data_IF_198682070830
#
_entry.id   IF_198682070830
#
_cell.length_a   1.000
_cell.length_b   1.000
_cell.length_c   1.000
_cell.angle_alpha   90.00
_cell.angle_beta   90.00
_cell.angle_gamma   90.00
#
_symmetry.space_group_name_H-M   'P 1'
#
loop_
_entity.id
_entity.type
_entity.pdbx_description
1 polymer ?
#
# COMPACT_ATOMS: atom_id res chain seq x y z
N UNK A 1 -20.90 41.98 -40.25
CA UNK A 1 -19.64 40.76 -40.36
C UNK A 1 -18.58 41.01 -40.07
N UNK A 2 -18.86 41.71 -38.46
CA UNK A 2 -17.43 41.58 -37.66
C UNK A 2 -17.67 40.67 -36.43
N UNK A 3 -18.72 40.33 -35.92
CA UNK A 3 -18.81 39.54 -34.99
C UNK A 3 -18.07 38.01 -34.62
N UNK A 4 -18.54 37.26 -36.05
CA UNK A 4 -17.46 35.79 -36.21
C UNK A 4 -16.43 35.79 -36.48
N UNK A 5 -15.41 36.94 -36.45
CA UNK A 5 -13.81 36.67 -36.85
C UNK A 5 -13.04 36.79 -35.12
N UNK A 6 -14.36 37.70 -34.12
CA UNK A 6 -13.81 38.21 -32.67
C UNK A 6 -13.54 36.51 -32.15
N UNK A 7 -14.72 35.71 -31.87
CA UNK A 7 -15.08 34.39 -31.69
C UNK A 7 -13.75 33.25 -31.84
N UNK A 8 -13.30 33.30 -33.41
CA UNK A 8 -12.45 32.32 -33.55
C UNK A 8 -11.09 32.74 -33.18
N UNK A 9 -10.45 34.24 -33.13
CA UNK A 9 -9.32 34.40 -32.73
C UNK A 9 -9.42 34.09 -31.24
N UNK A 10 -10.56 34.66 -30.18
CA UNK A 10 -9.92 34.14 -29.00
C UNK A 10 -10.19 32.43 -28.53
N UNK A 11 -10.76 31.89 -29.49
CA UNK A 11 -10.70 30.09 -29.42
C UNK A 11 -9.71 29.78 -29.82
N UNK A 12 -8.37 30.35 -30.45
CA UNK A 12 -7.48 29.82 -30.91
C UNK A 12 -6.42 30.74 -30.07
N UNK A 13 -6.24 31.45 -29.39
CA UNK A 13 -5.52 32.17 -28.69
C UNK A 13 -5.91 31.42 -27.10
N UNK A 14 -7.08 30.47 -26.51
CA UNK A 14 -7.58 30.37 -25.63
C UNK A 14 -7.00 28.51 -26.15
N UNK A 15 -6.43 27.51 -26.78
CA UNK A 15 -5.89 26.88 -27.34
C UNK A 15 -4.56 26.91 -27.52
N UNK A 16 -4.01 27.86 -27.54
CA UNK A 16 -2.50 28.56 -27.65
C UNK A 16 -2.14 28.24 -26.33
N UNK A 17 -2.65 29.34 -25.75
CA UNK A 17 -2.94 28.79 -23.94
C UNK A 17 -2.68 27.93 -23.27
N UNK A 18 -3.56 27.02 -23.50
CA UNK A 18 -3.34 25.58 -22.98
C UNK A 18 -2.58 24.88 -23.76
N UNK A 19 -1.77 25.21 -24.71
CA UNK A 19 -0.94 24.32 -25.11
C UNK A 19 0.78 24.85 -24.47
N UNK A 20 0.76 25.77 -23.55
CA UNK A 20 2.00 26.04 -23.03
C UNK A 20 1.61 26.12 -21.04
N UNK A 21 0.00 25.64 -20.82
CA UNK A 21 0.20 25.34 -19.12
C UNK A 21 0.55 23.81 -18.92
N UNK A 22 0.98 23.67 -17.75
CA UNK A 22 1.36 22.44 -17.58
C UNK A 22 -0.05 21.64 -16.80
N UNK A 23 0.31 19.82 -16.89
CA UNK A 23 -1.11 19.53 -17.35
C UNK A 23 -1.69 19.63 -15.68
N UNK A 24 -1.10 19.67 -14.77
CA UNK A 24 -1.60 20.50 -13.58
C UNK A 24 -3.07 21.58 -13.53
N UNK A 25 -1.75 22.59 -14.11
CA UNK A 25 -2.71 23.73 -14.15
C UNK A 25 -3.65 23.83 -15.29
N UNK A 26 -3.69 23.01 -16.49
CA UNK A 26 -5.33 22.44 -17.31
C UNK A 26 -6.37 22.17 -16.74
N UNK A 27 -5.27 21.37 -15.56
CA UNK A 27 -6.64 20.50 -14.53
C UNK A 27 -7.38 21.41 -13.68
N UNK A 28 -6.60 22.07 -13.00
CA UNK A 28 -7.07 23.54 -12.20
C UNK A 28 -7.99 24.31 -12.87
N UNK A 29 -7.62 24.71 -14.36
CA UNK A 29 -8.51 25.82 -14.87
C UNK A 29 -9.94 25.18 -15.22
N UNK A 30 -9.92 23.55 -15.36
CA UNK A 30 -11.17 23.17 -16.10
C UNK A 30 -11.82 22.98 -14.42
N UNK A 31 -11.50 22.32 -13.55
CA UNK A 31 -12.17 22.01 -12.29
C UNK A 31 -12.58 23.58 -11.62
N UNK A 32 -11.92 24.78 -11.33
CA UNK A 32 -12.44 25.92 -11.61
C UNK A 32 -13.68 26.49 -12.15
N UNK A 33 -13.71 26.03 -13.65
CA UNK A 33 -14.85 26.33 -14.19
C UNK A 33 -15.94 25.85 -13.74
N UNK A 34 -15.77 24.25 -13.63
CA UNK A 34 -16.69 23.86 -13.27
C UNK A 34 -17.24 24.10 -11.70
N UNK A 35 -16.33 24.35 -10.72
CA UNK A 35 -16.69 24.94 -9.42
C UNK A 35 -17.60 26.12 -9.59
N UNK A 36 -17.21 27.18 -10.47
CA UNK A 36 -17.61 28.48 -10.87
C UNK A 36 -19.72 28.39 -11.65
N UNK A 37 -19.31 27.02 -12.00
CA UNK A 37 -21.05 26.94 -12.34
C UNK A 37 -21.78 26.59 -11.58
N UNK A 38 -21.14 25.43 -10.33
CA UNK A 38 -22.19 25.21 -9.23
C UNK A 38 -22.35 26.17 -8.53
N UNK A 39 -21.36 27.66 -8.44
CA UNK A 39 -21.49 28.63 -7.40
C UNK A 39 -23.22 29.16 -7.91
N UNK A 40 -23.94 28.78 -8.97
CA UNK A 40 -25.40 29.51 -9.84
C UNK A 40 -26.47 28.21 -9.66
N UNK A 41 -26.11 27.22 -9.31
CA UNK A 41 -27.24 26.35 -9.26
C UNK A 41 -26.78 26.12 -7.28
N UNK A 42 -28.57 25.83 -7.05
CA UNK A 42 -28.13 24.98 -5.46
C UNK A 42 -28.25 23.17 -5.84
N UNK A 43 -27.25 22.90 -4.85
CA UNK A 43 -26.70 21.44 -5.45
C UNK A 43 -28.03 20.69 -4.37
N UNK A 44 -28.31 19.72 -5.05
CA UNK A 44 -29.12 18.79 -4.21
C UNK A 44 -28.68 17.87 -3.22
N UNK A 45 -27.33 17.71 -3.78
CA UNK A 45 -26.64 16.37 -3.49
C UNK A 45 -25.71 16.73 -1.97
N UNK A 46 -25.71 16.11 -0.84
CA UNK A 46 -24.77 16.82 -0.26
C UNK A 46 -23.22 16.72 -0.38
N UNK A 47 -23.41 15.69 -0.76
CA UNK A 47 -21.30 15.89 -1.48
C UNK A 47 -21.18 16.10 -3.09
N UNK A 48 -20.62 17.33 -3.38
CA UNK A 48 -20.35 17.38 -4.71
C UNK A 48 -19.10 17.00 -4.71
N UNK A 49 -19.33 16.12 -6.65
CA UNK A 49 -18.40 15.91 -7.28
C UNK A 49 -17.76 16.32 -8.33
N UNK A 50 -16.48 17.10 -8.24
CA UNK A 50 -15.99 17.45 -9.89
C UNK A 50 -14.84 16.87 -10.37
N UNK A 51 -15.01 16.66 -11.87
CA UNK A 51 -13.86 15.14 -12.36
C UNK A 51 -13.60 16.58 -13.51
N UNK A 52 -12.06 16.01 -14.19
CA UNK A 52 -11.78 16.66 -15.20
C UNK A 52 -10.44 15.20 -15.38
N UNK A 53 -9.64 15.39 -16.48
CA UNK A 53 -9.19 14.41 -17.51
C UNK A 53 -7.54 15.20 -18.41
N UNK A 54 -6.67 14.92 -17.86
CA UNK A 54 -5.76 15.43 -18.76
C UNK A 54 -4.52 13.87 -19.58
N UNK A 55 -4.14 14.50 -20.74
CA UNK A 55 -3.50 13.66 -21.48
C UNK A 55 -2.07 13.75 -20.87
N UNK A 56 -1.29 13.51 -19.80
CA UNK A 56 -0.03 13.30 -19.58
C UNK A 56 -0.07 12.75 -18.30
N UNK A 57 1.42 12.08 -17.87
CA UNK A 57 1.29 11.39 -16.59
C UNK A 57 2.15 12.61 -16.06
N UNK A 58 2.20 12.73 -14.53
CA UNK A 58 2.38 13.45 -13.28
C UNK A 58 3.01 12.95 -12.65
N UNK A 59 4.40 13.71 -12.21
CA UNK A 59 5.16 12.86 -10.98
C UNK A 59 4.42 13.34 -9.64
N UNK A 60 3.26 11.98 -9.50
CA UNK A 60 2.53 12.24 -8.03
C UNK A 60 3.05 12.12 -7.01
N UNK A 61 4.27 11.91 -6.61
CA UNK A 61 4.98 12.04 -5.42
C UNK A 61 5.82 13.20 -5.22
N UNK A 62 6.20 13.80 -6.01
CA UNK A 62 6.61 15.51 -6.08
C UNK A 62 5.56 16.41 -6.54
N UNK A 63 3.87 16.15 -6.91
CA UNK A 63 3.21 16.75 -6.54
C UNK A 63 2.73 16.59 -5.14
N UNK A 64 2.79 15.73 -4.07
CA UNK A 64 2.01 14.87 -2.97
C UNK A 64 3.13 16.10 -2.10
N UNK A 65 4.20 15.89 -2.30
CA UNK A 65 4.95 16.58 -0.96
C UNK A 65 5.05 18.30 -1.86
N UNK A 66 4.23 18.68 -2.33
CA UNK A 66 4.01 20.09 -2.63
C UNK A 66 2.86 20.68 -1.59
N UNK A 67 1.83 19.44 -1.48
CA UNK A 67 0.85 19.88 -0.79
C UNK A 67 0.84 19.81 0.46
N UNK A 68 0.40 20.84 1.39
CA UNK A 68 0.07 20.90 2.65
C UNK A 68 -1.04 20.25 3.55
N UNK A 69 -2.00 20.04 2.43
CA UNK A 69 -3.03 19.00 2.97
C UNK A 69 -3.24 17.86 3.29
N UNK A 70 -3.91 17.44 4.58
CA UNK A 70 -3.66 15.60 4.67
C UNK A 70 -5.04 15.35 5.24
N UNK A 71 -5.40 13.75 5.61
CA UNK A 71 -4.23 13.03 5.35
C UNK A 71 -3.74 13.09 3.57
N UNK A 72 -2.73 11.82 3.49
CA UNK A 72 -2.10 11.84 1.77
C UNK A 72 -2.17 10.49 2.04
N UNK A 73 -2.53 10.06 0.76
CA UNK A 73 -2.53 8.32 0.31
C UNK A 73 -1.74 8.28 -0.71
N UNK A 74 -1.00 7.30 -0.93
CA UNK A 74 -0.72 6.83 -2.24
C UNK A 74 -0.60 5.54 -2.61
N UNK A 75 -1.05 5.12 -3.60
CA UNK A 75 -0.73 3.46 -3.57
C UNK A 75 -0.17 3.29 -5.33
N UNK A 76 0.96 3.04 -6.08
CA UNK A 76 1.18 1.89 -7.03
C UNK A 76 1.09 0.77 -7.11
N UNK A 77 0.21 0.32 -7.97
CA UNK A 77 0.15 -1.03 -8.32
C UNK A 77 0.95 -2.16 -8.69
N UNK A 78 0.82 -3.21 -8.33
CA UNK A 78 2.27 -3.57 -9.03
C UNK A 78 2.33 -3.99 -10.55
N UNK A 79 1.26 -4.38 -10.72
CA UNK A 79 0.68 -4.96 -12.24
C UNK A 79 -0.10 -4.65 -12.79
N UNK A 80 -0.45 -3.50 -12.50
CA UNK A 80 -0.88 -2.44 -14.03
C UNK A 80 0.07 -1.03 -13.64
N UNK A 81 0.43 -0.48 -14.99
CA UNK A 81 1.08 1.07 -15.07
C UNK A 81 -0.43 2.12 -14.43
N UNK A 82 -0.64 1.82 -12.78
CA UNK A 82 -1.70 2.46 -12.22
C UNK A 82 -1.03 3.04 -11.35
N UNK A 83 -1.62 4.28 -10.78
CA UNK A 83 -1.37 4.94 -9.76
C UNK A 83 -2.50 5.68 -9.03
N UNK A 84 -2.61 5.92 -8.02
CA UNK A 84 -3.46 6.46 -7.21
C UNK A 84 -2.91 7.18 -6.34
N UNK A 85 -3.33 8.65 -5.83
CA UNK A 85 -2.83 9.65 -5.04
C UNK A 85 -4.15 10.52 -4.54
N UNK A 86 -4.13 10.65 -3.19
CA UNK A 86 -5.10 11.47 -2.73
C UNK A 86 -4.72 12.34 -1.52
N UNK A 87 -5.47 13.49 -1.05
CA UNK A 87 -4.98 14.11 -0.28
C UNK A 87 -5.82 15.11 0.11
N UNK A 88 -6.32 15.15 1.75
CA UNK A 88 -7.50 15.80 2.71
C UNK A 88 -8.31 14.76 2.35
N UNK A 89 -9.55 15.13 3.48
CA UNK A 89 -10.75 13.93 3.76
C UNK A 89 -11.77 15.01 3.61
N UNK A 90 -12.74 14.41 2.93
CA UNK A 90 -14.45 14.79 2.73
C UNK A 90 -15.35 14.30 3.99
N UNK A 91 -15.24 12.91 3.86
CA UNK A 91 -15.86 11.65 5.25
C UNK A 91 -14.56 10.83 5.43
N UNK A 92 -14.69 10.45 6.82
CA UNK A 92 -13.62 9.04 7.47
C UNK A 92 -15.14 8.56 8.10
N UNK A 93 -14.16 6.88 7.92
CA UNK A 93 -14.35 6.09 8.62
C UNK A 93 -14.00 4.96 9.12
N UNK A 94 -14.25 5.02 10.33
CA UNK A 94 -13.48 3.71 11.43
C UNK A 94 -14.07 2.58 11.21
N UNK A 95 -15.14 2.16 10.59
CA UNK A 95 -15.77 0.71 10.48
C UNK A 95 -15.77 0.40 9.05
N UNK A 96 -15.65 -0.60 8.70
CA UNK A 96 -15.35 -0.66 7.16
C UNK A 96 -16.61 -1.26 6.81
N UNK A 97 -17.85 -1.59 7.49
CA UNK A 97 -18.84 -1.83 7.09
C UNK A 97 -19.47 0.00 6.34
N UNK A 98 -19.46 0.82 7.37
CA UNK A 98 -19.73 2.07 7.18
C UNK A 98 -18.96 2.71 5.63
N UNK A 99 -18.10 1.96 5.55
CA UNK A 99 -17.39 2.74 4.54
C UNK A 99 -17.41 1.80 3.14
N UNK A 100 -18.40 0.79 3.24
CA UNK A 100 -19.01 -0.52 2.43
C UNK A 100 -20.41 0.29 2.17
N UNK A 101 -21.10 0.39 2.92
CA UNK A 101 -22.54 1.32 3.06
C UNK A 101 -22.32 2.78 2.06
N UNK A 102 -21.41 3.30 2.15
CA UNK A 102 -21.02 4.88 1.58
C UNK A 102 -20.65 4.54 0.20
N UNK A 103 -19.90 3.47 -0.31
CA UNK A 103 -19.93 3.29 -1.52
C UNK A 103 -21.03 2.60 -1.84
N UNK A 104 -21.67 2.48 -1.26
CA UNK A 104 -23.20 1.75 -2.55
C UNK A 104 -23.95 2.16 -2.23
N UNK A 105 -24.19 3.71 -1.29
CA UNK A 105 -24.99 4.73 -1.61
C UNK A 105 -24.65 6.13 -2.74
N UNK A 106 -23.00 6.68 -2.75
CA UNK A 106 -22.80 7.36 -3.51
C UNK A 106 -21.74 6.61 -4.89
N UNK A 107 -21.21 5.87 -4.66
CA UNK A 107 -20.66 5.65 -5.73
C UNK A 107 -19.76 5.92 -5.85
N UNK A 108 -18.70 6.84 -4.86
CA UNK A 108 -17.60 7.14 -4.55
C UNK A 108 -16.37 6.33 -4.12
N UNK A 109 -15.10 6.14 -4.62
CA UNK A 109 -14.19 5.76 -4.18
C UNK A 109 -13.56 5.97 -2.99
N UNK A 110 -12.84 5.31 -2.07
CA UNK A 110 -12.46 5.22 -0.99
C UNK A 110 -11.02 4.71 -0.77
N UNK A 111 -9.83 5.49 -0.14
CA UNK A 111 -8.76 5.29 0.14
C UNK A 111 -7.98 4.73 1.34
N UNK A 112 -7.17 3.53 1.41
CA UNK A 112 -7.42 3.25 3.00
C UNK A 112 -7.14 2.07 3.70
N UNK A 113 -7.58 1.61 4.54
CA UNK A 113 -7.67 0.00 4.81
C UNK A 113 -7.35 -0.08 6.04
N UNK A 114 -7.03 -1.38 6.49
CA UNK A 114 -7.45 -2.07 8.62
C UNK A 114 -5.32 -2.12 8.92
N UNK A 115 -5.28 -1.83 9.74
CA UNK A 115 -4.17 -1.71 10.64
C UNK A 115 -4.00 -3.15 11.37
N UNK A 116 -2.92 -3.91 11.60
CA UNK A 116 -3.32 -5.13 11.84
C UNK A 116 -4.30 -5.58 12.65
N UNK A 117 -3.73 -5.09 14.03
CA UNK A 117 -5.31 -5.60 14.54
C UNK A 117 -7.01 -5.51 14.22
N UNK A 118 -6.66 -4.91 13.08
CA UNK A 118 -8.64 -4.69 12.47
C UNK A 118 -8.66 -3.26 12.53
N UNK A 119 -8.26 -2.87 13.42
CA UNK A 119 -8.93 -0.94 13.23
C UNK A 119 -8.65 -0.22 11.76
N UNK A 120 -9.67 0.25 11.49
CA UNK A 120 -10.04 0.83 10.06
C UNK A 120 -10.00 2.11 10.29
N UNK A 121 -9.47 2.44 8.71
CA UNK A 121 -9.45 3.81 8.45
C UNK A 121 -9.79 3.85 6.86
N UNK A 122 -10.62 4.41 6.68
CA UNK A 122 -10.85 4.73 5.37
C UNK A 122 -11.59 6.17 5.35
N UNK A 123 -11.08 6.90 3.84
CA UNK A 123 -11.40 7.98 3.83
C UNK A 123 -12.21 8.72 2.22
N UNK A 124 -12.90 9.22 2.29
CA UNK A 124 -13.12 10.07 1.00
C UNK A 124 -12.20 10.99 0.81
N UNK A 125 -11.51 11.27 0.02
CA UNK A 125 -10.37 12.18 -0.08
C UNK A 125 -10.92 13.56 -0.71
N UNK A 126 -10.54 14.88 -0.36
CA UNK A 126 -10.31 16.21 -1.04
C UNK A 126 -10.17 16.36 -2.46
N UNK A 127 -9.15 15.66 -2.27
CA UNK A 127 -8.72 15.11 -4.34
C UNK A 127 -8.34 14.32 -4.26
N UNK A 128 -8.84 13.77 -5.04
CA UNK A 128 -8.18 12.01 -6.08
C UNK A 128 -7.84 11.99 -7.32
N UNK A 129 -6.33 11.81 -7.36
CA UNK A 129 -6.15 11.50 -9.17
C UNK A 129 -5.47 9.86 -9.50
N UNK A 130 -6.04 10.05 -10.26
CA UNK A 130 -6.08 8.13 -10.91
C UNK A 130 -5.02 8.46 -12.07
N UNK A 131 -3.71 7.58 -12.18
CA UNK A 131 -3.23 8.11 -13.77
C UNK A 131 -2.49 6.63 -14.34
N UNK A 132 -2.94 6.21 -14.90
CA UNK A 132 -2.78 5.16 -15.76
C UNK A 132 -2.63 5.28 -17.51
N UNK A 133 -1.66 4.66 -17.82
CA UNK A 133 -1.83 4.73 -19.43
C UNK A 133 -1.25 6.15 -19.90
N UNK A 134 -0.29 6.82 -19.37
CA UNK A 134 -0.45 8.33 -19.98
C UNK A 134 -1.84 9.42 -19.81
N UNK A 135 -2.76 9.35 -18.77
CA UNK A 135 -3.95 9.68 -18.76
C UNK A 135 -3.78 9.85 -17.03
N UNK A 136 -4.13 11.20 -16.67
CA UNK A 136 -4.61 11.58 -15.57
C UNK A 136 -5.95 11.97 -15.06
N UNK A 137 -6.65 11.57 -14.57
CA UNK A 137 -8.03 11.75 -13.87
C UNK A 137 -7.89 12.11 -12.56
N UNK A 138 -8.08 13.24 -12.57
CA UNK A 138 -8.42 14.16 -11.52
C UNK A 138 -9.97 14.94 -10.85
N UNK A 139 -10.11 13.80 -9.20
CA UNK A 139 -11.62 14.32 -8.76
C UNK A 139 -10.92 14.90 -7.76
N UNK A 140 -12.38 16.01 -7.43
CA UNK A 140 -12.37 16.92 -6.26
C UNK A 140 -13.98 16.46 -5.61
N UNK A 141 -13.80 16.40 -4.45
CA UNK A 141 -15.16 16.59 -3.64
C UNK A 141 -14.93 16.74 -2.25
N UNK A 142 -16.13 17.62 -2.17
CA UNK A 142 -16.12 18.82 -1.12
C UNK A 142 -18.09 18.81 -0.69
N UNK A 143 -18.30 18.83 0.76
CA UNK A 143 -19.22 18.60 1.28
C UNK A 143 -20.31 20.47 0.32
N UNK A 144 -21.74 20.22 0.59
CA UNK A 144 -22.11 21.30 -0.54
C UNK A 144 -21.89 22.88 0.52
N UNK A 145 -22.10 22.68 2.41
CA UNK A 145 -21.56 23.30 2.70
C UNK A 145 -20.57 23.84 2.89
N UNK A 146 -19.29 23.10 2.52
CA UNK A 146 -18.12 23.57 2.47
C UNK A 146 -17.53 24.15 1.35
N UNK A 147 -17.99 24.65 0.19
CA UNK A 147 -17.85 24.70 -0.96
C UNK A 147 -15.98 25.75 -0.33
N UNK A 148 -16.10 26.80 -0.21
CA UNK A 148 -14.71 27.02 -0.35
C UNK A 148 -13.50 26.69 0.67
N UNK A 149 -13.69 25.24 0.95
CA UNK A 149 -12.73 24.68 0.98
C UNK A 149 -11.94 23.71 -0.01
N UNK A 150 -12.64 23.38 -1.17
CA UNK A 150 -12.16 23.17 -2.24
C UNK A 150 -11.58 24.34 -3.16
N UNK A 151 -11.67 25.60 -2.83
CA UNK A 151 -11.27 26.31 -3.45
C UNK A 151 -9.78 26.66 -3.19
N UNK A 152 -9.97 26.79 -1.63
CA UNK A 152 -8.10 26.96 -1.54
C UNK A 152 -7.70 25.64 -1.48
N UNK A 153 -7.81 24.41 -2.07
CA UNK A 153 -7.09 23.76 -2.02
C UNK A 153 -6.71 23.66 -3.75
N UNK A 154 -7.61 24.01 -4.83
CA UNK A 154 -7.47 24.24 -5.81
C UNK A 154 -6.69 25.56 -5.89
N UNK A 155 -6.23 26.49 -5.15
CA UNK A 155 -5.36 27.86 -5.40
C UNK A 155 -3.72 26.95 -5.27
N UNK A 156 -3.78 25.52 -4.56
CA UNK A 156 -2.70 25.53 -4.51
C UNK A 156 -2.27 24.33 -4.99
N UNK A 157 -3.22 24.02 -5.85
CA UNK A 157 -3.43 22.32 -7.02
C UNK A 157 -2.33 22.21 -7.84
N UNK A 158 -1.50 22.94 -8.27
CA UNK A 158 -0.26 23.40 -9.38
C UNK A 158 0.70 22.86 -8.47
N UNK A 159 0.92 23.00 -7.45
CA UNK A 159 2.76 23.08 -6.47
C UNK A 159 2.82 21.72 -6.61
N UNK A 160 4.36 21.59 -6.95
CA UNK A 160 4.87 20.94 -6.82
C UNK A 160 6.30 20.83 -6.01
N UNK A 161 7.09 20.07 -5.36
CA UNK A 161 8.24 20.03 -4.78
C UNK A 161 9.10 18.87 -5.03
N UNK A 162 10.15 19.16 -5.66
CA UNK A 162 11.56 18.64 -5.80
C UNK A 162 11.66 17.29 -4.82
N UNK A 163 11.55 15.93 -5.55
CA UNK A 163 12.14 14.97 -4.59
C UNK A 163 13.56 15.19 -4.07
N UNK A 164 14.07 14.90 -3.15
CA UNK A 164 15.47 14.96 -2.85
C UNK A 164 15.85 13.49 -2.59
N UNK A 165 17.08 13.35 -2.95
CA UNK A 165 17.80 11.63 -3.02
C UNK A 165 18.37 11.64 -1.52
N UNK A 166 18.17 10.08 -0.81
CA UNK A 166 18.52 9.70 0.15
C UNK A 166 20.21 9.72 0.27
N UNK A 167 20.76 9.77 -0.66
CA UNK A 167 21.93 9.70 -0.31
C UNK A 167 22.87 10.73 0.74
N UNK A 168 22.19 11.84 1.00
CA UNK A 168 22.35 12.88 1.30
C UNK A 168 22.25 13.01 3.05
N UNK A 169 21.48 11.74 3.18
CA UNK A 169 21.22 11.37 4.77
C UNK A 169 22.15 10.52 5.27
N UNK A 170 22.45 11.19 6.63
CA UNK A 170 23.56 9.98 7.68
C UNK A 170 22.36 9.33 8.95
N UNK A 171 22.71 8.01 9.03
CA UNK A 171 22.43 6.87 9.78
C UNK A 171 23.51 7.26 10.80
N UNK A 172 22.72 8.14 12.23
CA UNK A 172 23.27 8.28 13.89
C UNK A 172 23.82 7.38 14.32
N UNK A 173 22.17 6.58 14.53
CA UNK A 173 21.92 5.38 15.72
C UNK A 173 21.20 4.42 14.62
N UNK A 174 21.51 2.85 15.55
CA UNK A 174 20.68 1.79 15.08
C UNK A 174 20.14 1.20 16.13
N UNK A 175 18.98 0.90 16.58
CA UNK A 175 18.28 0.47 17.72
C UNK A 175 17.32 -0.52 17.52
N UNK A 176 17.76 -2.09 17.12
CA UNK A 176 16.68 -3.10 16.62
C UNK A 176 16.03 -3.19 18.39
N UNK A 177 14.83 -3.71 18.16
CA UNK A 177 14.08 -4.12 19.74
C UNK A 177 14.22 -5.31 19.95
N UNK A 178 14.21 -6.67 19.36
CA UNK A 178 15.07 -7.99 19.54
C UNK A 178 16.06 -7.80 19.13
N UNK A 179 17.68 -8.24 19.45
CA UNK A 179 19.04 -8.70 18.92
C UNK A 179 18.89 -10.02 18.43
N UNK A 180 19.84 -10.67 18.31
CA UNK A 180 19.78 -12.10 17.84
C UNK A 180 19.52 -13.23 19.17
N UNK A 181 19.96 -13.24 20.07
CA UNK A 181 19.32 -13.51 21.57
C UNK A 181 17.82 -13.77 21.78
N UNK A 182 17.95 -12.26 22.05
CA UNK A 182 15.99 -12.23 22.11
C UNK A 182 15.15 -12.35 20.71
N UNK A 183 15.36 -12.78 19.89
CA UNK A 183 14.69 -13.51 18.40
C UNK A 183 15.01 -14.79 18.88
N UNK A 184 16.03 -15.53 19.07
CA UNK A 184 16.15 -16.94 19.20
C UNK A 184 14.89 -17.24 20.70
N UNK A 185 15.40 -16.48 21.28
CA UNK A 185 14.25 -16.51 22.50
C UNK A 185 12.70 -17.15 21.92
N UNK A 186 12.65 -15.55 21.63
CA UNK A 186 10.88 -15.70 20.94
C UNK A 186 10.82 -16.45 19.88
N UNK A 187 11.42 -16.85 18.99
CA UNK A 187 11.49 -18.17 17.87
C UNK A 187 11.23 -19.70 19.18
N UNK A 188 12.12 -19.79 19.47
CA UNK A 188 11.61 -21.04 21.07
C UNK A 188 10.05 -20.92 21.23
N UNK A 189 10.01 -19.31 21.79
CA UNK A 189 8.54 -19.81 22.27
C UNK A 189 7.50 -20.18 21.58
N UNK A 190 7.40 -19.43 19.85
CA UNK A 190 6.55 -19.90 18.77
C UNK A 190 6.73 -21.72 19.02
N UNK A 191 8.23 -22.16 18.58
CA UNK A 191 7.94 -23.34 18.06
C UNK A 191 7.34 -24.28 19.88
N UNK A 192 8.00 -23.79 21.19
CA UNK A 192 6.65 -24.29 22.13
C UNK A 192 5.40 -24.55 21.51
N UNK A 193 4.83 -23.40 21.45
CA UNK A 193 3.19 -23.32 21.06
C UNK A 193 2.81 -24.14 19.97
N UNK A 194 3.92 -24.07 19.08
CA UNK A 194 3.24 -25.37 17.70
C UNK A 194 3.62 -26.86 18.51
N UNK A 195 4.40 -27.04 18.88
CA UNK A 195 4.71 -28.60 19.54
C UNK A 195 3.73 -28.97 20.21
N UNK A 196 3.35 -27.95 21.29
CA UNK A 196 2.25 -28.35 22.66
C UNK A 196 0.54 -27.87 21.60
N UNK A 197 0.81 -28.21 20.23
CA UNK A 197 -0.78 -27.96 19.32
C UNK A 197 -1.67 -26.47 19.89
N UNK A 198 -1.03 -25.51 20.37
CA UNK A 198 -1.66 -24.25 20.38
C UNK A 198 -1.63 -23.51 19.03
N UNK A 199 -0.67 -23.63 18.42
CA UNK A 199 -0.05 -22.87 16.85
C UNK A 199 0.30 -23.73 15.90
N UNK A 200 -0.31 -23.59 15.06
CA UNK A 200 0.38 -24.15 13.36
C UNK A 200 1.26 -23.52 13.15
N UNK A 201 1.61 -22.11 12.84
CA UNK A 201 2.09 -21.32 12.66
C UNK A 201 2.17 -20.31 13.13
N UNK A 202 3.67 -19.08 13.47
CA UNK A 202 3.49 -17.75 14.06
C UNK A 202 4.04 -17.02 12.93
N UNK A 203 3.70 -15.77 12.73
CA UNK A 203 4.88 -14.90 12.04
C UNK A 203 5.13 -13.82 12.96
N UNK A 204 6.50 -14.17 13.74
CA UNK A 204 7.26 -13.15 14.35
C UNK A 204 7.89 -11.98 13.93
N UNK A 205 7.73 -10.68 14.31
CA UNK A 205 8.20 -9.28 13.72
C UNK A 205 9.43 -8.69 14.53
N UNK A 206 10.61 -8.32 14.32
CA UNK A 206 11.50 -7.66 14.47
C UNK A 206 11.06 -6.13 14.39
N UNK A 207 10.91 -5.01 14.92
CA UNK A 207 11.41 -3.57 14.57
C UNK A 207 12.87 -3.15 14.96
N UNK A 208 13.36 -2.31 13.80
CA UNK A 208 14.66 -1.53 14.01
C UNK A 208 14.66 0.00 13.89
N UNK A 209 14.83 0.66 14.96
CA UNK A 209 14.56 2.38 14.92
C UNK A 209 15.78 2.84 14.37
N UNK A 210 16.02 3.93 13.33
CA UNK A 210 17.39 4.46 12.95
C UNK A 210 16.80 5.70 13.09
N UNK A 211 18.07 6.36 13.97
CA UNK A 211 17.82 8.04 13.67
C UNK A 211 18.57 8.54 12.46
N UNK A 212 17.82 9.66 11.69
CA UNK A 212 18.49 10.16 11.04
C UNK A 212 19.22 11.35 10.76
N UNK A 213 20.21 11.85 10.20
CA UNK A 213 20.27 13.40 10.54
C UNK A 213 20.30 13.80 8.93
N UNK A 214 19.51 14.81 9.08
CA UNK A 214 18.60 15.21 8.06
C UNK A 214 17.19 15.20 7.68
N UNK A 215 16.56 15.97 6.77
CA UNK A 215 15.22 16.29 6.24
C UNK A 215 14.96 14.88 5.30
N UNK A 216 14.30 14.05 6.16
CA UNK A 216 13.76 13.05 5.43
C UNK A 216 12.07 13.22 5.31
N UNK A 217 11.53 13.11 4.30
CA UNK A 217 9.87 12.75 3.83
C UNK A 217 10.01 11.68 3.74
N UNK A 218 8.71 10.92 3.89
CA UNK A 218 8.27 9.91 3.07
C UNK A 218 8.16 9.53 1.88
N UNK A 219 7.44 10.55 1.29
CA UNK A 219 7.71 10.81 -0.49
C UNK A 219 9.09 10.72 -0.86
N UNK A 220 10.24 11.10 -0.61
CA UNK A 220 11.34 11.13 -0.54
C UNK A 220 12.09 9.46 -0.59
N UNK A 221 11.64 8.85 0.57
CA UNK A 221 12.02 7.16 0.84
C UNK A 221 11.19 7.14 -0.26
N UNK A 222 10.00 6.73 -0.58
CA UNK A 222 9.13 6.38 -1.41
C UNK A 222 9.80 6.42 -2.71
N UNK A 223 10.05 7.13 -3.41
CA UNK A 223 10.66 7.43 -4.66
C UNK A 223 12.05 6.90 -4.55
N UNK A 224 13.01 6.93 -3.69
CA UNK A 224 14.04 6.13 -3.75
C UNK A 224 13.91 4.47 -4.03
N UNK A 225 12.50 4.21 -3.32
CA UNK A 225 12.29 2.87 -3.04
C UNK A 225 11.56 2.20 -3.95
N UNK A 226 10.83 3.08 -4.93
CA UNK A 226 10.17 2.87 -5.79
C UNK A 226 11.03 2.29 -7.50
N UNK A 227 11.73 3.01 -7.18
CA UNK A 227 13.08 3.45 -8.21
C UNK A 227 14.07 2.05 -8.32
N UNK A 228 14.12 1.29 -6.81
CA UNK A 228 15.20 0.21 -6.43
C UNK A 228 13.91 -1.47 -6.64
N UNK A 229 12.94 -1.12 -6.59
CA UNK A 229 12.07 -2.12 -6.31
C UNK A 229 10.89 -2.45 -6.86
N UNK A 230 11.77 -3.26 -8.22
CA UNK A 230 10.14 -3.72 -9.60
C UNK A 230 9.35 -4.80 -8.23
N UNK A 231 8.24 -4.64 -9.37
CA UNK A 231 7.42 -5.89 -9.35
C UNK A 231 6.50 -6.31 -7.49
N UNK A 232 6.74 -4.60 -7.02
CA UNK A 232 5.70 -4.32 -5.76
C UNK A 232 4.72 -3.23 -5.85
N UNK A 233 3.84 -3.17 -4.93
CA UNK A 233 3.09 -2.11 -4.65
C UNK A 233 3.99 -1.28 -3.96
N UNK A 234 3.86 -0.03 -4.39
CA UNK A 234 4.72 1.29 -3.36
C UNK A 234 3.56 2.00 -2.91
N UNK A 235 3.36 1.87 -1.57
CA UNK A 235 2.13 2.83 -0.77
C UNK A 235 2.63 3.60 -0.01
N UNK A 236 2.07 4.69 0.07
CA UNK A 236 2.53 6.04 1.50
C UNK A 236 0.87 6.24 2.08
N UNK A 237 0.84 6.31 3.51
CA UNK A 237 -0.50 6.91 4.21
C UNK A 237 0.70 7.67 5.27
N UNK A 238 0.29 8.96 5.33
CA UNK A 238 0.89 9.84 5.79
C UNK A 238 -0.68 10.87 6.90
N UNK A 239 -0.34 11.35 8.04
CA UNK A 239 -1.54 11.65 8.99
C UNK A 239 -0.68 13.45 9.17
N UNK A 240 0.26 13.74 9.01
CA UNK A 240 0.63 14.67 8.63
C UNK A 240 2.31 14.70 7.92
N UNK A 241 2.50 15.86 7.78
CA UNK A 241 4.29 16.19 7.49
C UNK A 241 5.28 15.46 8.40
N UNK A 242 5.39 15.24 9.58
CA UNK A 242 6.01 14.93 9.94
C UNK A 242 6.15 13.24 10.56
N UNK A 243 4.66 12.38 10.34
CA UNK A 243 4.32 11.14 10.61
C UNK A 243 3.61 10.35 9.42
N UNK A 244 4.48 9.86 8.60
CA UNK A 244 4.11 8.72 7.46
C UNK A 244 4.63 7.34 8.03
N UNK A 245 3.46 6.15 7.33
CA UNK A 245 3.75 5.47 7.26
C UNK A 245 4.05 4.72 5.72
N UNK A 246 5.08 3.90 5.66
CA UNK A 246 5.93 3.75 3.61
C UNK A 246 6.41 2.56 3.64
N UNK A 247 5.96 1.85 2.26
CA UNK A 247 6.53 0.56 1.85
C UNK A 247 6.37 0.67 0.30
N UNK A 248 6.87 -1.02 0.05
CA UNK A 248 7.27 -1.69 -1.34
C UNK A 248 6.99 -2.96 -0.58
N UNK A 249 6.22 -2.92 -1.10
CA UNK A 249 5.53 -4.44 -0.75
C UNK A 249 5.29 -5.36 -2.37
N UNK A 250 5.45 -6.95 -2.33
CA UNK A 250 5.51 -7.57 -3.31
C UNK A 250 4.00 -8.72 -3.37
N UNK A 251 3.13 -8.36 -1.88
CA UNK A 251 1.72 -8.85 -1.42
C UNK A 251 0.67 -8.56 -2.10
N UNK A 252 -0.25 -9.07 -2.63
CA UNK A 252 -1.46 -8.34 -2.65
C UNK A 252 -2.01 -9.15 -1.53
N UNK A 253 -3.46 -8.86 -1.06
CA UNK A 253 -4.12 -9.53 0.08
C UNK A 253 -5.46 -9.90 -1.07
N UNK A 254 -5.98 -8.79 -1.72
CA UNK A 254 -6.83 -9.48 -2.96
C UNK A 254 -7.33 -7.73 -3.90
N UNK A 255 -7.54 -8.76 -5.03
CA UNK A 255 -7.92 -7.23 -6.23
C UNK A 255 -9.51 -8.18 -6.32
N UNK A 256 -10.46 -7.10 -6.84
CA UNK A 256 -11.56 -7.89 -6.57
C UNK A 256 -12.08 -6.99 -8.05
N UNK A 257 -12.59 -7.62 -9.21
CA UNK A 257 -13.05 -7.13 -10.05
C UNK A 257 -14.78 -7.55 -10.54
N UNK A 258 -16.15 -6.61 -10.02
CA UNK A 258 -17.17 -6.90 -9.73
C UNK A 258 -17.40 -8.10 -9.06
N UNK A 259 -17.85 -9.58 -9.03
CA UNK A 259 -17.55 -11.10 -8.82
C UNK A 259 -16.59 -11.91 -8.88
N UNK A 260 -15.47 -11.50 -9.26
CA UNK A 260 -14.37 -12.12 -9.75
C UNK A 260 -13.08 -11.23 -8.51
N UNK A 261 -12.88 -12.71 -7.98
CA UNK A 261 -11.68 -12.10 -6.68
C UNK A 261 -10.30 -12.77 -7.20
N UNK A 262 -9.35 -12.33 -6.77
CA UNK A 262 -7.78 -11.97 -7.22
C UNK A 262 -7.02 -12.15 -5.84
N UNK A 263 -6.60 -13.40 -5.38
CA UNK A 263 -5.62 -13.57 -4.30
C UNK A 263 -4.52 -14.31 -4.75
N UNK A 264 -3.42 -14.25 -3.50
CA UNK A 264 -2.48 -14.85 -3.38
C UNK A 264 -1.62 -15.62 -2.23
N UNK A 265 -1.19 -16.64 -2.30
CA UNK A 265 -0.34 -17.07 -1.15
C UNK A 265 0.60 -16.97 -1.39
N UNK A 266 1.68 -16.01 -0.65
CA UNK A 266 2.53 -15.83 -0.78
C UNK A 266 3.63 -15.98 0.69
N UNK A 267 4.63 -17.14 0.47
CA UNK A 267 5.14 -17.26 1.86
C UNK A 267 6.14 -18.59 1.09
N UNK A 268 7.22 -18.87 2.20
CA UNK A 268 8.42 -19.58 1.68
C UNK A 268 9.41 -18.81 1.17
N UNK A 269 10.66 -18.57 1.68
CA UNK A 269 11.85 -17.71 0.63
C UNK A 269 13.24 -18.14 0.69
N UNK A 270 13.65 -17.58 0.09
CA UNK A 270 15.06 -18.41 -0.34
C UNK A 270 16.04 -16.74 -0.88
N UNK A 271 17.07 -16.66 -0.76
CA UNK A 271 17.90 -15.60 -0.80
C UNK A 271 18.34 -15.92 -2.32
N UNK A 272 18.60 -14.34 -3.16
CA UNK A 272 18.48 -14.04 -4.59
C UNK A 272 19.98 -13.81 -4.09
N UNK A 273 21.08 -14.76 -5.18
CA UNK A 273 22.08 -14.38 -5.83
C UNK A 273 22.75 -13.57 -6.99
N UNK A 274 23.70 -12.96 -6.96
CA UNK A 274 24.19 -12.49 -8.00
C UNK A 274 24.66 -13.12 -9.31
N UNK A 275 25.27 -14.49 -8.52
CA UNK A 275 25.75 -15.49 -9.35
C UNK A 275 24.43 -16.33 -10.05
N UNK A 276 23.87 -16.59 -11.61
CA UNK A 276 22.89 -16.83 -12.19
C UNK A 276 22.86 -18.55 -11.88
N UNK A 277 24.34 -18.84 -11.33
CA UNK A 277 23.82 -20.78 -11.65
C UNK A 277 23.76 -20.61 -10.21
N UNK A 278 24.10 -19.92 -8.78
CA UNK A 278 23.97 -20.43 -7.55
C UNK A 278 21.81 -19.59 -7.22
N UNK A 279 21.70 -18.87 -8.33
CA UNK A 279 20.43 -18.24 -8.05
C UNK A 279 19.49 -19.39 -8.65
N UNK A 280 20.06 -20.20 -9.88
CA UNK A 280 19.18 -21.05 -9.88
C UNK A 280 19.18 -22.45 -9.37
N UNK A 281 20.31 -22.66 -8.68
CA UNK A 281 19.91 -23.77 -6.85
C UNK A 281 19.46 -23.62 -6.68
N UNK A 282 19.35 -22.00 -5.63
CA UNK A 282 18.30 -21.72 -4.94
C UNK A 282 16.72 -21.75 -4.91
N UNK A 283 16.48 -21.40 -6.11
CA UNK A 283 15.23 -21.39 -6.73
C UNK A 283 15.14 -22.79 -6.85
N UNK A 284 15.58 -23.72 -7.60
CA UNK A 284 15.33 -25.15 -7.69
C UNK A 284 15.07 -25.95 -6.21
N UNK A 285 16.20 -25.32 -5.21
CA UNK A 285 15.65 -25.81 -4.17
C UNK A 285 14.56 -25.62 -3.25
N UNK A 286 14.21 -23.76 -3.42
CA UNK A 286 13.29 -23.54 -2.70
C UNK A 286 11.60 -24.48 -3.26
N UNK A 287 11.59 -24.15 -4.43
CA UNK A 287 10.16 -25.02 -5.09
C UNK A 287 10.09 -26.41 -4.84
N UNK A 288 10.90 -26.99 -4.22
CA UNK A 288 11.40 -28.79 -3.94
C UNK A 288 11.32 -28.95 -2.48
N UNK A 289 11.40 -27.58 -1.45
CA UNK A 289 11.82 -27.42 -0.35
C UNK A 289 10.16 -28.03 0.82
N UNK A 290 10.19 -29.35 1.53
CA UNK A 290 9.23 -29.49 1.88
C UNK A 290 8.59 -28.51 3.00
N UNK A 291 9.64 -27.93 3.66
CA UNK A 291 9.15 -26.91 4.72
C UNK A 291 8.68 -25.80 4.23
N UNK A 292 8.92 -25.14 3.11
CA UNK A 292 8.53 -23.96 2.53
C UNK A 292 7.27 -24.35 1.61
N UNK A 293 7.12 -24.89 1.32
CA UNK A 293 5.86 -25.70 -0.04
C UNK A 293 4.77 -25.90 1.38
N UNK A 294 5.00 -27.03 2.56
CA UNK A 294 3.85 -26.54 3.67
C UNK A 294 3.55 -25.30 4.02
N UNK A 295 4.49 -24.15 4.38
CA UNK A 295 4.38 -22.84 5.48
C UNK A 295 3.24 -22.04 4.05
N UNK A 296 3.69 -22.23 2.41
CA UNK A 296 2.73 -21.88 1.89
C UNK A 296 1.80 -21.76 1.48
N UNK A 297 1.37 -23.37 1.32
CA UNK A 297 0.07 -24.44 1.53
C UNK A 297 -0.50 -24.01 2.87
N UNK A 298 -0.32 -23.76 3.88
CA UNK A 298 -0.98 -23.68 5.04
C UNK A 298 -1.61 -21.85 4.51
N UNK A 299 -1.01 -21.40 4.35
CA UNK A 299 -1.58 -20.11 3.61
C UNK A 299 -3.16 -20.20 2.70
N UNK A 300 -2.55 -21.03 1.70
CA UNK A 300 -3.92 -21.02 0.87
C UNK A 300 -5.18 -21.75 1.29
N UNK A 301 -5.11 -22.67 2.43
CA UNK A 301 -5.68 -23.60 3.23
C UNK A 301 -6.74 -22.43 3.87
N UNK A 302 -5.99 -21.47 4.58
CA UNK A 302 -6.38 -20.17 5.08
C UNK A 302 -7.06 -19.59 4.75
N UNK A 303 -6.50 -18.88 3.30
CA UNK A 303 -7.28 -18.18 3.00
C UNK A 303 -8.77 -18.94 2.31
N UNK A 304 -8.73 -20.16 1.79
CA UNK A 304 -9.97 -20.74 0.65
C UNK A 304 -10.77 -21.37 2.08
N UNK A 305 -10.35 -21.24 3.17
CA UNK A 305 -11.34 -21.30 4.17
C UNK A 305 -12.09 -20.25 4.92
N UNK A 306 -11.58 -19.38 4.97
CA UNK A 306 -11.63 -17.78 5.21
C UNK A 306 -12.84 -17.41 4.24
N UNK A 307 -13.03 -17.16 3.40
CA UNK A 307 -13.40 -17.19 2.09
C UNK A 307 -14.71 -18.04 2.01
N UNK A 308 -14.66 -19.11 2.30
CA UNK A 308 -15.68 -20.49 1.61
C UNK A 308 -16.73 -20.00 1.77
N UNK A 309 -17.42 -19.38 2.52
CA UNK A 309 -19.23 -19.26 2.34
C UNK A 309 -19.30 -17.65 1.72
N UNK A 310 -17.87 -17.17 0.99
CA UNK A 310 -18.21 -15.81 0.17
C UNK A 310 -17.86 -16.05 -1.10
N UNK A 311 -18.00 -17.27 -1.58
CA UNK A 311 -17.59 -17.74 -3.00
C UNK A 311 -17.98 -18.61 -3.41
N UNK A 312 -18.61 -18.57 -4.39
CA UNK A 312 -19.30 -19.89 -5.54
C UNK A 312 -17.76 -21.02 -5.99
N UNK A 313 -17.05 -20.58 -6.39
CA UNK A 313 -16.05 -21.28 -6.75
C UNK A 313 -14.62 -20.82 -6.00
N UNK A 314 -13.80 -21.67 -6.29
CA UNK A 314 -12.41 -20.79 -6.00
C UNK A 314 -11.07 -22.25 -6.90
N UNK A 315 -10.58 -21.63 -6.76
CA UNK A 315 -9.11 -22.27 -8.37
C UNK A 315 -7.77 -21.55 -7.59
N UNK A 316 -7.09 -22.12 -7.66
CA UNK A 316 -5.46 -22.41 -6.77
C UNK A 316 -4.34 -23.08 -8.11
N UNK A 317 -3.59 -22.01 -8.12
CA UNK A 317 -2.48 -21.79 -9.35
C UNK A 317 -1.98 -23.01 -8.93
N UNK A 318 -1.04 -23.99 -9.49
CA UNK A 318 0.25 -24.58 -9.10
C UNK A 318 1.32 -23.49 -8.48
N UNK A 319 2.39 -23.93 -7.88
CA UNK A 319 3.51 -22.86 -6.86
C UNK A 319 3.96 -22.48 -7.98
N UNK A 320 4.51 -21.30 -8.07
CA UNK A 320 5.66 -20.67 -8.83
C UNK A 320 6.21 -20.13 -7.94
N UNK A 321 7.90 -19.46 -8.27
CA UNK A 321 8.31 -18.21 -7.94
C UNK A 321 8.16 -16.86 -8.10
N UNK A 322 8.50 -15.68 -7.21
CA UNK A 322 8.10 -14.76 -7.20
C UNK A 322 9.79 -13.84 -6.58
N UNK A 323 10.25 -13.51 -8.30
CA UNK A 323 11.60 -13.06 -7.68
C UNK A 323 11.76 -11.92 -6.79
N UNK A 324 12.13 -11.22 -6.02
CA UNK A 324 12.28 -9.54 -5.67
C UNK A 324 14.12 -9.32 -5.99
N UNK A 325 14.27 -8.41 -5.65
CA UNK A 325 15.53 -8.02 -5.58
C UNK A 325 16.66 -8.37 -4.69
N UNK A 326 16.75 -8.80 -3.42
CA UNK A 326 17.63 -9.50 -1.98
C UNK A 326 16.90 -11.07 -1.79
N UNK A 327 15.24 -11.16 -2.23
CA UNK A 327 14.96 -12.78 -2.19
C UNK A 327 14.05 -13.33 -2.91
N UNK A 328 13.56 -14.35 -2.88
CA UNK A 328 12.91 -14.87 -3.77
C UNK A 328 11.80 -15.61 -3.14
N UNK A 329 10.44 -15.66 -3.51
CA UNK A 329 9.07 -16.44 -2.43
C UNK A 329 8.78 -17.52 -3.51
N UNK A 330 7.80 -18.49 -2.51
CA UNK A 330 6.90 -19.07 -3.17
C UNK A 330 5.25 -18.35 -3.63
N UNK A 331 5.07 -18.50 -4.46
CA UNK A 331 3.59 -17.75 -4.72
C UNK A 331 2.71 -19.00 -5.26
N UNK A 332 1.50 -19.06 -4.87
CA UNK A 332 -0.30 -19.64 -5.67
C UNK A 332 -0.67 -18.59 -5.99
N UNK A 333 -1.17 -18.37 -7.20
CA UNK A 333 -2.34 -17.13 -7.12
C UNK A 333 -4.24 -18.21 -6.82
N UNK A 334 -4.62 -17.60 -6.63
CA UNK A 334 -6.15 -18.12 -6.48
C UNK A 334 -7.00 -17.10 -7.03
N UNK A 335 -7.91 -17.69 -7.40
CA UNK A 335 -8.82 -16.78 -8.20
C UNK A 335 -10.42 -17.48 -7.77
N UNK A 336 -11.46 -16.70 -7.17
CA UNK A 336 -12.94 -17.14 -6.89
C UNK A 336 -13.76 -16.47 -7.48
N UNK A 337 -14.72 -17.06 -7.67
CA UNK A 337 -16.36 -16.22 -8.05
C UNK A 337 -17.15 -16.02 -6.37
N UNK A 338 -16.99 -14.83 -6.49
CA UNK A 338 -18.11 -14.53 -5.44
C UNK A 338 -19.37 -14.80 -5.59
N UNK A 339 -19.97 -15.08 -4.00
CA UNK A 339 -21.51 -14.68 -3.89
C UNK A 339 -21.93 -13.30 -4.71
N UNK A 340 -22.97 -13.44 -4.75
CA UNK A 340 -23.89 -12.46 -5.39
C UNK A 340 -24.17 -11.15 -3.93
N UNK A 341 -23.67 -11.41 -2.75
CA UNK A 341 -23.79 -10.41 -1.46
C UNK A 341 -22.55 -10.35 -1.01
N UNK A 342 -21.61 -10.61 -1.61
CA UNK A 342 -20.20 -10.27 -0.74
C UNK A 342 -19.68 -9.20 -1.15
N UNK A 343 -19.13 -8.67 -0.20
CA UNK A 343 -18.98 -7.28 -0.01
C UNK A 343 -17.02 -6.90 -0.11
N UNK A 344 -16.69 -5.86 -0.01
CA UNK A 344 -15.19 -5.96 0.14
C UNK A 344 -15.60 -5.65 1.75
N UNK A 345 -16.06 -5.20 2.90
CA UNK A 345 -15.73 -5.55 4.04
C UNK A 345 -15.90 -6.90 4.48
N UNK A 346 -16.45 -7.44 4.21
CA UNK A 346 -17.08 -9.26 3.76
C UNK A 346 -15.92 -9.67 3.68
N UNK A 347 -14.59 -9.20 2.66
CA UNK A 347 -13.46 -9.68 2.15
C UNK A 347 -12.22 -9.22 2.84
N UNK A 348 -12.11 -7.80 3.68
CA UNK A 348 -11.61 -7.43 4.48
C UNK A 348 -11.52 -8.58 5.76
N UNK A 349 -12.69 -8.48 5.93
CA UNK A 349 -12.95 -9.38 7.33
C UNK A 349 -12.40 -10.64 7.50
N UNK A 350 -12.49 -11.14 6.35
CA UNK A 350 -12.43 -12.71 6.05
C UNK A 350 -10.65 -13.35 6.24
N UNK A 351 -10.35 -12.35 5.03
CA UNK A 351 -8.81 -12.34 4.74
C UNK A 351 -7.71 -12.18 5.62
N UNK A 352 -8.05 -10.80 5.87
CA UNK A 352 -6.92 -9.99 6.80
C UNK A 352 -7.12 -9.75 8.71
N UNK A 353 -5.46 -10.65 9.48
CA UNK A 353 -4.54 -10.60 8.71
C UNK A 353 -4.67 -11.83 8.17
N UNK A 354 -3.91 -12.47 6.76
CA UNK A 354 -3.55 -13.66 6.31
C UNK A 354 -2.28 -14.24 7.37
N UNK A 355 -2.62 -15.86 7.27
CA UNK A 355 -1.33 -16.28 7.84
C UNK A 355 -0.13 -16.34 7.53
N UNK A 356 0.11 -15.44 6.29
CA UNK A 356 1.65 -14.78 5.68
C UNK A 356 2.30 -14.47 6.46
N UNK A 357 1.17 -13.18 7.23
CA UNK A 357 1.95 -12.08 8.29
C UNK A 357 1.47 -12.46 9.68
N UNK A 358 0.60 -13.35 10.15
CA UNK A 358 -0.27 -13.47 10.90
C UNK A 358 0.04 -14.71 11.97
N UNK A 359 -0.13 -16.11 11.87
CA UNK A 359 -0.22 -17.08 11.83
C UNK A 359 -2.02 -17.73 12.37
N UNK A 360 -1.55 -19.16 12.51
CA UNK A 360 -2.64 -20.06 12.93
C UNK A 360 -2.45 -21.04 13.72
N UNK A 361 -3.81 -20.91 14.64
CA UNK A 361 -5.29 -19.99 14.48
C UNK A 361 -4.82 -18.77 14.49
N UNK A 362 -5.66 -18.13 13.91
CA UNK A 362 -5.21 -16.60 13.83
C UNK A 362 -5.70 -16.10 15.39
N UNK A 363 -6.71 -15.92 16.08
CA UNK A 363 -7.11 -15.48 16.94
C UNK A 363 -5.99 -16.05 18.44
N UNK A 364 -5.55 -17.10 18.05
CA UNK A 364 -4.24 -17.86 19.07
C UNK A 364 -2.95 -16.80 18.82
N UNK A 365 -2.79 -16.45 17.35
CA UNK A 365 -1.49 -16.24 16.63
C UNK A 365 -1.30 -15.11 17.20
N UNK A 366 -2.46 -14.02 17.14
CA UNK A 366 -2.75 -12.42 17.41
C UNK A 366 -2.38 -12.16 18.59
N UNK A 367 -3.07 -13.44 19.57
CA UNK A 367 -2.56 -13.55 21.47
C UNK A 367 -1.45 -13.57 21.34
N UNK A 368 -0.82 -14.69 21.05
CA UNK A 368 0.83 -15.03 21.05
C UNK A 368 1.67 -13.75 20.77
N UNK A 369 1.64 -13.35 19.86
CA UNK A 369 1.95 -11.56 19.28
C UNK A 369 2.17 -10.84 20.33
N UNK A 370 0.98 -10.41 20.36
CA UNK A 370 0.97 -9.35 21.41
C UNK A 370 1.82 -9.74 23.08
N UNK A 371 1.87 -10.99 23.26
CA UNK A 371 2.66 -11.44 24.61
C UNK A 371 4.32 -11.58 23.99
N UNK A 372 4.31 -11.71 22.96
CA UNK A 372 5.93 -12.04 22.91
C UNK A 372 6.82 -10.44 22.24
N UNK A 373 6.08 -10.03 21.57
CA UNK A 373 6.73 -8.67 20.94
C UNK A 373 6.15 -7.58 21.54
N UNK A 374 7.37 -6.47 21.70
CA UNK A 374 7.41 -5.61 22.52
C UNK A 374 6.87 -4.37 21.85
N UNK A 375 6.49 -4.44 20.48
CA UNK A 375 6.20 -3.03 20.13
C UNK A 375 5.01 -3.56 19.29
N UNK A 376 3.98 -2.43 19.12
CA UNK A 376 2.78 -2.40 18.48
C UNK A 376 3.19 -2.25 16.88
N UNK A 377 2.17 -3.41 15.79
CA UNK A 377 2.35 -3.74 14.84
C UNK A 377 1.58 -1.99 13.88
N UNK A 378 1.00 -1.56 14.46
CA UNK A 378 0.29 -0.66 13.55
C UNK A 378 -0.35 -0.74 12.00
N UNK A 379 -0.18 -0.02 11.28
CA UNK A 379 -0.27 -0.62 10.07
C UNK A 379 0.71 -1.41 9.40
N UNK A 380 1.84 -1.86 10.08
CA UNK A 380 2.62 -3.02 9.41
C UNK A 380 2.38 -4.17 9.89
N UNK A 381 2.30 -4.63 8.68
CA UNK A 381 1.48 -6.41 8.36
C UNK A 381 -0.56 -5.89 8.52
N UNK A 382 -0.50 -4.72 8.04
CA UNK A 382 -2.02 -4.39 8.19
C UNK A 382 -2.11 -4.26 6.88
N UNK A 383 -3.11 -3.72 5.84
CA UNK A 383 -3.56 -3.60 4.55
C UNK A 383 -3.63 -2.27 4.44
N UNK A 384 -3.78 -1.75 2.94
CA UNK A 384 -4.49 -0.29 2.39
C UNK A 384 -4.41 -0.75 0.93
N UNK A 385 -5.20 -0.11 0.62
CA UNK A 385 -5.72 -0.03 -0.88
C UNK A 385 -6.55 0.96 -1.23
N UNK A 386 -7.69 0.67 -2.30
CA UNK A 386 -8.94 1.53 -2.98
C UNK A 386 -9.68 0.85 -2.94
N UNK A 387 -10.83 0.91 -2.38
CA UNK A 387 -12.12 0.64 -2.26
C UNK A 387 -13.51 0.90 -3.35
N UNK A 388 -14.17 0.72 -3.92
CA UNK A 388 -14.93 0.91 -5.17
C UNK A 388 -16.13 0.70 -5.09
N UNK A 389 -17.09 0.86 -6.22
CA UNK A 389 -18.85 0.01 -5.97
C UNK A 389 -18.16 -1.50 -6.91
N UNK A 390 -17.55 -1.43 -8.03
CA UNK A 390 -17.11 -2.28 -9.08
C UNK A 390 -15.71 -2.97 -9.37
N UNK A 391 -14.31 -1.95 -8.38
CA UNK A 391 -13.12 -2.33 -8.02
C UNK A 391 -12.70 -1.96 -7.17
N UNK A 392 -11.86 -2.71 -6.51
CA UNK A 392 -11.18 -2.81 -5.34
C UNK A 392 -10.23 -3.27 -5.28
N UNK A 393 -8.62 -3.31 -4.70
CA UNK A 393 -7.53 -3.80 -4.94
C UNK A 393 -6.62 -3.32 -3.40
N UNK A 394 -6.51 -4.24 -2.49
CA UNK A 394 -5.60 -4.00 -1.21
C UNK A 394 -4.45 -4.61 -1.34
N UNK A 395 -3.30 -4.15 -1.10
CA UNK A 395 -1.64 -4.78 -1.07
C UNK A 395 -1.78 -5.28 0.64
N UNK A 396 -0.89 -6.40 0.64
CA UNK A 396 -0.90 -6.18 2.71
C UNK A 396 0.89 -5.49 2.56
N UNK A 397 0.70 -4.08 3.92
CA UNK A 397 1.69 -3.86 4.26
C UNK A 397 2.97 -3.89 5.12
N UNK A 398 3.80 -4.87 4.45
CA UNK A 398 4.87 -5.79 4.85
C UNK A 398 6.04 -4.83 3.98
N UNK A 399 7.21 -4.38 4.18
CA UNK A 399 8.33 -4.06 3.89
C UNK A 399 7.99 -2.52 3.76
N UNK A 400 8.36 -2.30 4.48
CA UNK A 400 7.80 -1.04 5.30
C UNK A 400 8.01 -0.38 6.36
N UNK A 401 8.28 0.82 6.53
CA UNK A 401 8.89 1.54 7.51
C UNK A 401 7.59 2.69 8.34
N UNK A 402 7.54 3.11 9.33
CA UNK A 402 7.03 4.54 9.86
C UNK A 402 8.25 5.54 9.63
N UNK A 403 7.72 6.78 9.49
CA UNK A 403 9.03 7.83 9.27
C UNK A 403 8.57 8.80 10.01
N UNK A 404 8.91 8.79 11.07
CA UNK A 404 8.17 9.70 12.94
C UNK A 404 9.32 10.81 12.91
N UNK A 405 9.02 12.19 12.70
CA UNK A 405 10.56 13.35 12.41
C UNK A 405 11.74 12.88 11.85
N UNK A 406 12.73 12.73 12.66
CA UNK A 406 13.87 11.96 12.44
C UNK A 406 14.08 10.78 12.65
N UNK A 407 13.28 9.77 12.79
CA UNK A 407 13.30 8.16 13.22
C UNK A 407 12.49 7.67 11.98
N UNK A 408 13.33 6.66 11.64
CA UNK A 408 12.66 5.00 10.79
C UNK A 408 12.91 4.27 11.15
N UNK A 409 11.54 4.06 11.24
CA UNK A 409 11.11 2.42 11.89
C UNK A 409 11.22 1.08 11.21
N UNK A 410 11.99 0.71 10.83
CA UNK A 410 11.73 -0.69 9.59
C UNK A 410 11.62 -1.67 10.53
N UNK A 411 10.40 -2.56 9.70
CA UNK A 411 9.94 -3.88 9.96
C UNK A 411 10.00 -5.11 9.12
N UNK A 412 10.48 -6.25 10.10
CA UNK A 412 10.99 -7.55 9.24
C UNK A 412 10.19 -8.60 10.04
N UNK A 413 9.46 -9.39 9.55
CA UNK A 413 9.28 -10.87 9.87
C UNK A 413 9.66 -12.22 9.02
N UNK A 414 9.62 -13.24 9.68
CA UNK A 414 9.52 -14.58 9.74
C UNK A 414 8.21 -15.32 10.34
N UNK A 415 8.10 -16.78 9.50
CA UNK A 415 7.37 -17.45 9.60
C UNK A 415 7.82 -18.51 10.38
N UNK A 416 7.15 -18.80 11.47
CA UNK A 416 7.82 -20.09 12.46
C UNK A 416 7.09 -20.59 12.11
N UNK A 417 7.15 -22.06 11.83
CA UNK A 417 7.20 -23.65 11.46
C UNK A 417 7.54 -24.49 12.35
N UNK A 418 6.81 -25.29 12.25
CA UNK A 418 7.74 -26.51 13.16
C UNK A 418 9.02 -27.35 12.11
N UNK A 419 10.19 -27.45 12.58
CA UNK A 419 11.01 -27.19 12.02
C UNK A 419 11.87 -26.06 11.96
N UNK A 420 11.36 -24.60 11.97
CA UNK A 420 12.33 -23.52 12.03
C UNK A 420 13.32 -23.45 13.23
N UNK A 421 14.36 -22.97 12.66
CA UNK A 421 15.94 -22.84 13.25
C UNK A 421 15.76 -21.47 13.43
N UNK A 422 16.22 -21.10 14.76
CA UNK A 422 16.21 -19.56 15.57
C UNK A 422 17.29 -18.96 14.77
N UNK A 423 18.35 -19.53 14.89
CA UNK A 423 19.33 -18.69 14.02
C UNK A 423 18.80 -18.49 12.16
N UNK A 424 18.25 -19.45 11.60
CA UNK A 424 17.76 -19.39 10.17
C UNK A 424 16.80 -18.13 9.89
N UNK A 425 15.83 -18.06 11.01
CA UNK A 425 14.77 -17.08 10.83
C UNK A 425 15.29 -15.54 11.24
N UNK A 426 16.55 -15.72 11.96
CA UNK A 426 17.11 -14.37 12.19
C UNK A 426 17.76 -13.43 10.95
N UNK A 427 18.52 -15.16 10.51
CA UNK A 427 19.06 -14.35 8.95
C UNK A 427 17.80 -13.95 7.80
N UNK A 428 16.78 -14.62 7.95
CA UNK A 428 15.80 -14.19 7.02
C UNK A 428 15.34 -12.87 7.32
N UNK A 429 15.29 -12.11 8.41
CA UNK A 429 14.62 -11.03 8.88
C UNK A 429 15.45 -9.91 8.46
N UNK A 430 16.96 -10.15 8.92
CA UNK A 430 18.04 -9.39 8.38
C UNK A 430 18.28 -9.03 7.20
N UNK A 431 17.66 -10.09 6.14
CA UNK A 431 17.87 -9.90 4.60
C UNK A 431 16.77 -9.48 4.44
N UNK A 432 15.68 -9.47 5.13
CA UNK A 432 13.99 -8.27 4.11
C UNK A 432 14.25 -7.23 5.01
N UNK A 433 14.84 -7.00 5.91
CA UNK A 433 15.50 -5.18 6.78
C UNK A 433 15.95 -4.81 5.90
N UNK A 434 17.41 -5.32 5.20
CA UNK A 434 18.08 -4.73 4.54
C UNK A 434 18.20 -4.39 2.87
N UNK A 435 16.92 -4.92 2.56
CA UNK A 435 15.90 -4.26 1.16
C UNK A 435 15.82 -2.88 1.34
N UNK A 436 15.20 -2.14 2.72
CA UNK A 436 14.93 -1.12 3.09
C UNK A 436 16.51 -0.14 3.61
N UNK A 437 16.77 -0.84 4.50
CA UNK A 437 18.19 0.04 4.92
C UNK A 437 19.30 0.19 4.18
N UNK A 438 19.53 -0.51 2.99
CA UNK A 438 20.01 -0.52 1.66
C UNK A 438 19.74 1.18 0.75
N UNK A 439 18.37 1.77 0.76
CA UNK A 439 17.95 2.76 0.69
C UNK A 439 18.74 4.03 0.89
N UNK A 440 19.52 3.95 1.86
CA UNK A 440 20.38 5.19 2.49
C UNK A 440 21.98 4.81 2.42
N UNK A 441 22.11 3.67 2.37
CA UNK A 441 23.67 3.00 2.14
C UNK A 441 24.13 2.62 0.45
N UNK A 442 23.42 2.49 -0.25
CA UNK A 442 24.01 1.94 -1.36
C UNK A 442 24.46 3.69 -2.46
N UNK A 443 24.92 4.50 -2.16
CA UNK A 443 25.62 5.75 -2.54
C UNK A 443 26.91 6.06 -1.90
N UNK A 444 27.21 5.65 -1.09
CA UNK A 444 28.68 5.78 -0.27
C UNK A 444 29.34 4.93 -1.17
N UNK A 445 29.64 4.02 -2.42
CA UNK A 445 30.86 3.23 -2.59
C UNK A 445 30.97 3.65 -4.02
N UNK A 446 32.05 4.48 -4.41
CA UNK A 446 33.23 4.58 -5.27
C UNK A 446 34.07 5.39 -4.42
#
# INVERSE_FOLDING_TARGET
MNVLKCGRIWANFLCILLFFMGPLEQAKSALIRQFEALATTDPQASIVHLQTKVESDVDLLAWMKGQSVYPQFYLRFRDEAKTVAAVGKVRSFSDVNLAQQFIQEHDFPLVGGLQFQGESQFILPQVLIEQQNGETVVSVFVETNELDSAKMILNSFEKMTALLPLNQLTIESVAPKANQGTWCDWVNQALTRIRQGELTKLVLANETVFRIQGELTGKDFLAESQAKNSGCYHFLWADNDQNCFVGSTPERLFARDNRLLFTEALAGTAPVSDNPSENNERANWLLNDEKNLNENWLVVEDISQNISHLVEQITVDDVALKPLRKVQHLIRKMQAKLTALCTDADLLKAIHPTAAVSGLPQQQAKKALAEIETFDRRWYAGTLGVMSQNLSEFCVTIRSAFIEENQVRVFAGAGIVEGSQPVEEWLEIERKAAGLISLFAENNGE
#
